data_IF_619606120898
#
_entry.id   IF_619606120898
#
_cell.length_a   1.000
_cell.length_b   1.000
_cell.length_c   1.000
_cell.angle_alpha   90.00
_cell.angle_beta   90.00
_cell.angle_gamma   90.00
#
_symmetry.space_group_name_H-M   'P 1'
#
loop_
_entity.id
_entity.type
_entity.pdbx_description
1 polymer ?
#
# COMPACT_ATOMS: atom_id res chain seq x y z
N UNK A 1 -2.62 8.91 24.59
CA UNK A 1 -1.61 8.26 24.02
C UNK A 1 -1.47 9.09 22.96
N UNK A 2 -0.14 9.60 23.42
CA UNK A 2 1.10 10.16 22.31
C UNK A 2 2.12 9.43 21.80
N UNK A 3 2.05 8.25 22.27
CA UNK A 3 3.35 7.62 21.91
C UNK A 3 2.89 5.74 20.34
N UNK A 4 2.12 6.71 19.81
CA UNK A 4 2.19 5.61 18.42
C UNK A 4 3.40 6.39 17.64
N UNK A 5 3.43 5.81 16.24
CA UNK A 5 4.03 6.42 15.47
C UNK A 5 3.82 7.57 15.31
N UNK A 6 4.98 8.63 16.08
CA UNK A 6 4.94 9.86 16.03
C UNK A 6 5.68 10.73 14.41
N UNK A 7 4.61 11.57 14.20
CA UNK A 7 5.44 12.48 12.69
C UNK A 7 5.78 13.96 13.58
N UNK A 8 6.72 14.29 13.64
CA UNK A 8 7.46 15.68 13.79
C UNK A 8 6.87 16.93 12.81
N UNK A 9 6.21 17.88 13.38
CA UNK A 9 5.92 18.84 11.92
C UNK A 9 6.91 19.33 11.41
N UNK A 10 6.91 19.38 9.77
CA UNK A 10 7.84 20.51 9.07
C UNK A 10 7.25 20.19 7.88
N UNK A 11 6.18 21.02 7.11
CA UNK A 11 5.39 21.43 5.85
C UNK A 11 6.91 21.56 4.80
N UNK A 12 6.95 20.74 3.99
CA UNK A 12 7.74 21.35 2.88
C UNK A 12 6.61 21.70 2.24
N UNK A 13 6.22 22.85 1.55
CA UNK A 13 5.18 23.14 0.27
C UNK A 13 4.94 22.46 -0.56
N UNK A 14 4.41 21.68 -0.71
CA UNK A 14 3.66 20.72 -2.09
C UNK A 14 2.93 19.44 -1.54
N UNK A 15 1.83 19.38 -1.59
CA UNK A 15 0.96 18.42 -0.50
C UNK A 15 1.45 17.22 -0.44
N UNK A 16 2.47 16.92 0.51
CA UNK A 16 3.14 15.59 0.43
C UNK A 16 2.27 14.62 1.32
N UNK A 17 1.14 13.90 0.06
CA UNK A 17 0.43 12.93 1.12
C UNK A 17 1.03 11.44 1.12
N UNK A 18 1.22 11.62 2.05
CA UNK A 18 2.44 10.30 2.04
C UNK A 18 1.25 8.87 1.26
N UNK A 19 2.41 8.68 0.58
CA UNK A 19 1.83 7.25 -0.60
C UNK A 19 1.57 5.92 0.78
N UNK A 20 0.50 5.75 0.77
CA UNK A 20 0.38 4.42 1.86
C UNK A 20 1.45 3.20 1.66
N UNK A 21 1.41 2.99 0.62
CA UNK A 21 2.20 2.01 0.34
C UNK A 21 3.68 2.23 1.07
N UNK A 22 4.35 3.09 0.62
CA UNK A 22 5.98 3.62 1.04
C UNK A 22 5.30 4.08 2.58
N UNK A 23 4.87 4.25 3.32
CA UNK A 23 4.42 4.17 5.04
C UNK A 23 4.93 2.79 5.31
N UNK A 24 3.64 1.87 4.54
CA UNK A 24 3.58 0.51 5.22
C UNK A 24 5.15 -0.62 4.53
N UNK A 25 5.80 0.05 3.43
CA UNK A 25 6.99 -0.78 3.01
C UNK A 25 7.90 -0.08 3.98
N UNK A 26 8.45 1.09 4.23
CA UNK A 26 9.18 1.81 5.35
C UNK A 26 8.70 1.17 6.89
N UNK A 27 8.22 0.89 7.14
CA UNK A 27 7.77 0.11 8.65
C UNK A 27 8.16 -0.94 8.56
N UNK A 28 7.79 -2.00 7.54
CA UNK A 28 8.13 -3.72 7.40
C UNK A 28 9.58 -3.30 7.02
N UNK A 29 10.39 -2.48 6.23
CA UNK A 29 11.60 -2.72 5.93
C UNK A 29 12.57 -2.34 7.24
N UNK A 30 11.85 -1.40 8.56
CA UNK A 30 12.61 -1.17 9.79
C UNK A 30 12.68 -2.67 10.92
N UNK A 31 10.90 -3.28 10.71
CA UNK A 31 10.82 -4.22 11.77
C UNK A 31 10.77 -5.70 11.09
N UNK A 32 11.23 -6.11 9.97
CA UNK A 32 10.73 -7.11 9.40
C UNK A 32 9.63 -7.71 9.20
N UNK A 33 10.05 -8.76 8.02
CA UNK A 33 8.31 -9.34 7.98
C UNK A 33 8.11 -10.52 9.33
N UNK A 34 8.60 -10.25 10.21
CA UNK A 34 8.62 -11.06 11.45
C UNK A 34 7.70 -10.28 12.96
N UNK A 35 8.60 -9.22 12.62
CA UNK A 35 8.30 -7.86 13.61
C UNK A 35 7.19 -7.94 14.26
N UNK A 36 6.33 -8.00 13.93
CA UNK A 36 4.87 -8.15 14.70
C UNK A 36 4.16 -9.50 15.13
N UNK A 37 4.80 -10.48 14.86
CA UNK A 37 4.42 -12.07 15.14
C UNK A 37 3.78 -12.13 16.31
N UNK A 38 2.63 -12.07 15.90
CA UNK A 38 1.94 -12.89 17.48
C UNK A 38 0.92 -11.18 17.90
N UNK A 39 1.21 -10.25 17.90
CA UNK A 39 0.65 -8.63 18.22
C UNK A 39 -0.22 -8.63 17.02
N UNK A 40 -0.76 -7.32 17.71
CA UNK A 40 -2.07 -6.83 16.66
C UNK A 40 -1.28 -4.98 16.98
N UNK A 41 -1.04 -4.80 16.08
CA UNK A 41 -0.53 -3.36 15.84
C UNK A 41 -1.78 -2.19 15.68
N UNK A 42 -1.56 -1.32 16.66
CA UNK A 42 -1.82 0.48 16.19
C UNK A 42 -1.27 1.43 15.78
N UNK A 43 -1.98 1.97 14.88
CA UNK A 43 -1.28 3.09 14.04
C UNK A 43 -1.72 4.47 14.72
N UNK A 44 -0.88 5.14 14.79
CA UNK A 44 -1.61 6.19 15.27
C UNK A 44 -0.10 7.70 14.97
N UNK A 45 -0.64 9.00 15.04
CA UNK A 45 -0.18 9.60 14.60
C UNK A 45 -0.22 10.86 13.78
N UNK A 46 0.54 11.55 13.29
CA UNK A 46 -0.20 12.63 12.16
C UNK A 46 -0.13 11.63 10.51
N UNK A 47 0.79 10.96 10.38
CA UNK A 47 0.93 10.56 9.33
C UNK A 47 -0.89 9.56 8.49
N UNK A 48 -1.16 8.37 9.88
CA UNK A 48 -2.21 8.29 10.14
C UNK A 48 -3.37 8.65 9.91
N UNK A 49 -3.27 9.94 10.56
CA UNK A 49 -5.11 10.96 10.69
C UNK A 49 -4.62 11.73 9.59
N UNK A 50 -3.87 12.26 8.58
CA UNK A 50 -4.12 12.64 7.76
C UNK A 50 -4.52 11.64 6.28
N UNK A 51 -4.02 10.74 6.72
CA UNK A 51 -4.96 9.65 5.19
C UNK A 51 -6.02 9.56 5.16
N UNK A 52 -6.10 8.88 3.70
CA UNK A 52 -7.79 8.53 3.69
C UNK A 52 -7.82 7.54 4.12
N UNK A 53 -9.52 7.09 3.79
CA UNK A 53 -10.09 5.42 4.36
C UNK A 53 -9.35 4.76 4.16
N UNK A 54 -9.13 4.63 2.22
CA UNK A 54 -8.40 3.97 1.97
C UNK A 54 -7.01 3.35 2.10
N UNK A 55 -6.17 4.52 2.19
CA UNK A 55 -4.90 4.56 2.96
C UNK A 55 -4.65 3.69 3.97
N UNK A 56 -5.72 4.44 5.10
CA UNK A 56 -5.39 3.72 6.54
C UNK A 56 -5.84 1.93 6.14
N UNK A 57 -6.83 1.72 5.54
CA UNK A 57 -6.82 -0.10 5.24
C UNK A 57 -6.01 -0.08 4.52
N UNK A 58 -5.66 0.12 3.70
CA UNK A 58 -4.05 -0.42 2.87
C UNK A 58 -3.10 -0.78 4.05
N UNK A 59 -2.50 0.43 4.99
CA UNK A 59 -1.48 0.32 5.55
C UNK A 59 -2.26 -1.32 7.06
N UNK A 60 -3.79 -1.17 7.60
CA UNK A 60 -4.19 -2.51 7.92
C UNK A 60 -4.31 -3.39 7.85
N UNK A 61 -3.85 -3.70 6.74
CA UNK A 61 -4.04 -5.01 5.52
C UNK A 61 -2.32 -5.82 5.19
N UNK A 62 -1.69 -4.26 5.28
CA UNK A 62 0.00 -4.54 4.98
C UNK A 62 0.36 -5.13 6.35
N UNK A 63 -0.38 -4.91 7.64
CA UNK A 63 0.20 -5.55 9.15
C UNK A 63 0.47 -6.87 8.70
N UNK A 64 -0.24 -7.51 7.83
CA UNK A 64 0.01 -8.98 8.05
C UNK A 64 1.34 -9.47 7.47
N UNK A 65 2.14 -8.41 6.39
CA UNK A 65 3.56 -8.99 6.06
C UNK A 65 4.75 -8.39 6.58
N UNK A 66 4.38 -7.91 8.37
CA UNK A 66 5.27 -8.38 9.30
C UNK A 66 4.87 -9.13 10.21
N UNK A 67 3.76 -10.13 10.17
CA UNK A 67 3.18 -11.03 10.85
C UNK A 67 2.47 -10.41 11.99
N UNK A 68 1.85 -9.82 11.67
CA UNK A 68 0.71 -9.40 12.77
C UNK A 68 -0.33 -9.86 12.34
N UNK A 69 -1.48 -10.16 13.83
CA UNK A 69 -2.71 -10.96 13.88
C UNK A 69 -3.54 -9.88 13.03
N UNK A 70 -3.17 -8.59 13.26
CA UNK A 70 -4.20 -7.19 12.51
C UNK A 70 -3.36 -5.94 12.32
N UNK A 71 -4.31 -5.63 12.11
CA UNK A 71 -3.89 -3.66 12.17
C UNK A 71 -5.07 -2.78 12.59
N UNK A 72 -4.68 -1.54 13.24
CA UNK A 72 -5.71 -0.88 13.78
C UNK A 72 -5.38 0.54 13.70
N UNK A 73 -6.37 1.53 13.04
CA UNK A 73 -6.25 3.10 13.16
C UNK A 73 -7.44 3.24 14.43
N UNK A 74 -7.19 4.11 15.19
CA UNK A 74 -8.33 4.66 15.93
C UNK A 74 -9.17 5.68 15.08
N UNK A 75 -10.77 5.28 15.10
CA UNK A 75 -11.40 6.07 14.26
C UNK A 75 -11.31 7.17 14.27
N UNK A 76 -12.02 8.06 13.65
CA UNK A 76 -11.83 9.52 13.86
C UNK A 76 -12.91 10.23 12.88
N UNK A 77 -13.03 11.70 12.74
CA UNK A 77 -13.74 12.49 11.87
C UNK A 77 -14.29 11.75 10.57
N UNK A 78 -12.77 11.14 9.59
CA UNK A 78 -12.85 11.01 8.14
C UNK A 78 -13.29 9.67 8.26
N UNK A 79 -13.23 9.15 9.59
CA UNK A 79 -14.19 7.44 9.27
C UNK A 79 -15.63 7.78 9.83
N UNK A 80 -15.86 8.45 10.46
CA UNK A 80 -16.83 8.79 9.97
C UNK A 80 -18.00 9.20 9.12
N UNK A 81 -17.37 10.19 8.47
CA UNK A 81 -17.78 10.69 7.01
C UNK A 81 -17.86 9.39 5.90
N UNK A 82 -16.59 8.82 6.34
CA UNK A 82 -16.81 7.73 5.24
C UNK A 82 -17.69 6.64 5.46
N UNK A 83 -18.35 6.04 6.18
CA UNK A 83 -19.06 5.77 6.89
C UNK A 83 -20.32 6.31 7.08
N UNK A 84 -20.67 7.06 6.81
CA UNK A 84 -22.32 7.63 6.92
C UNK A 84 -22.80 7.82 5.50
N UNK A 85 -23.76 7.26 5.62
CA UNK A 85 -24.67 6.97 4.26
C UNK A 85 -24.83 5.95 3.79
N UNK A 86 -23.42 5.11 3.80
CA UNK A 86 -23.91 3.62 3.47
C UNK A 86 -24.76 2.83 3.50
N UNK A 87 -25.13 1.46 2.83
CA UNK A 87 -26.10 1.11 2.43
C UNK A 87 -26.42 0.71 3.95
N UNK A 88 -25.16 -0.22 5.18
CA UNK A 88 -25.41 -1.03 5.92
C UNK A 88 -25.09 0.14 6.62
N UNK A 89 -24.98 1.70 6.61
CA UNK A 89 -24.30 2.30 8.04
C UNK A 89 -25.75 2.56 9.10
N UNK A 90 -25.06 2.93 10.35
CA UNK A 90 -25.88 3.15 11.05
C UNK A 90 -27.57 4.61 10.60
N UNK A 91 -28.68 4.38 10.59
CA UNK A 91 -28.97 6.02 10.56
C UNK A 91 -29.83 6.31 11.45
N UNK A 92 -30.47 7.68 11.41
CA UNK A 92 -31.11 8.48 12.46
C UNK A 92 -30.70 8.12 13.92
N UNK A 93 -31.16 7.93 14.76
CA UNK A 93 -30.95 7.93 16.36
C UNK A 93 -29.43 6.55 16.19
N UNK A 94 -30.28 5.50 15.53
CA UNK A 94 -28.73 4.63 15.71
C UNK A 94 -27.61 5.03 15.45
N UNK A 95 -27.53 6.40 14.66
CA UNK A 95 -26.29 6.87 14.02
C UNK A 95 -25.75 7.72 14.99
N UNK A 96 -26.55 8.27 16.11
CA UNK A 96 -25.92 9.04 17.14
C UNK A 96 -25.50 8.20 18.37
N UNK A 97 -26.01 7.07 18.24
CA UNK A 97 -25.94 6.19 19.51
C UNK A 97 -23.93 5.35 18.86
N UNK A 98 -24.03 5.18 17.78
CA UNK A 98 -22.88 4.53 17.44
C UNK A 98 -21.87 5.51 17.15
N UNK A 99 -21.91 6.84 17.02
CA UNK A 99 -21.14 7.89 16.71
C UNK A 99 -20.55 8.37 18.32
N UNK A 100 -21.50 8.16 19.41
CA UNK A 100 -21.22 8.34 20.68
C UNK A 100 -20.01 6.67 21.25
N UNK A 101 -20.56 5.55 20.55
CA UNK A 101 -19.85 4.63 20.80
C UNK A 101 -18.29 4.73 20.42
N UNK A 102 -18.24 5.17 18.86
CA UNK A 102 -16.85 4.81 17.95
C UNK A 102 -15.98 6.18 18.94
N UNK A 103 -16.51 7.62 19.42
CA UNK A 103 -15.64 8.13 19.54
C UNK A 103 -15.09 7.88 21.16
N UNK A 104 -15.05 6.88 21.97
CA UNK A 104 -14.74 5.78 22.93
C UNK A 104 -13.93 5.35 22.52
N UNK A 105 -13.63 4.42 21.29
CA UNK A 105 -12.58 3.36 20.92
C UNK A 105 -11.36 3.91 20.90
N UNK A 106 -10.91 5.17 20.97
CA UNK A 106 -9.64 5.43 20.82
C UNK A 106 -8.62 5.02 21.98
N UNK A 107 -7.59 4.46 22.32
CA UNK A 107 -6.75 3.71 23.72
C UNK A 107 -6.33 4.76 24.26
N UNK A 108 -6.97 4.34 25.66
CA UNK A 108 -6.57 5.56 26.92
C UNK A 108 -5.66 6.04 26.85
N UNK A 109 -5.99 7.17 27.60
CA UNK A 109 -4.24 8.41 27.83
C UNK A 109 -3.90 7.24 29.08
N UNK A 110 -2.47 6.89 28.71
CA UNK A 110 -1.73 6.16 28.92
C UNK A 110 -2.00 4.85 29.42
N UNK A 111 -2.79 3.93 28.40
CA UNK A 111 -2.75 2.81 27.87
C UNK A 111 -1.12 2.00 27.59
N UNK A 112 -1.01 1.06 28.15
CA UNK A 112 0.58 0.58 27.81
C UNK A 112 0.64 -0.34 26.97
N UNK A 113 1.19 -0.49 25.79
CA UNK A 113 1.56 -1.37 25.31
C UNK A 113 3.06 -2.09 25.61
N UNK A 114 2.86 -3.30 25.02
CA UNK A 114 3.87 -4.39 25.08
C UNK A 114 5.16 -4.03 24.24
N UNK A 115 4.89 -3.00 23.49
CA UNK A 115 5.53 -2.79 22.24
C UNK A 115 5.79 -1.29 21.60
N UNK A 116 6.72 -0.25 21.46
CA UNK A 116 6.38 0.74 20.95
C UNK A 116 7.07 1.62 19.93
N UNK A 117 6.78 1.80 18.56
CA UNK A 117 8.20 2.10 18.12
C UNK A 117 7.44 3.27 17.30
N UNK A 118 8.90 4.31 17.18
CA UNK A 118 8.81 5.62 17.11
C UNK A 118 9.63 5.91 15.17
N UNK A 119 8.92 6.47 14.51
CA UNK A 119 9.10 6.79 13.43
C UNK A 119 9.06 8.08 12.98
N UNK A 120 9.89 8.38 12.38
CA UNK A 120 9.85 10.35 11.31
C UNK A 120 9.34 10.63 10.10
N UNK A 121 8.19 10.62 10.59
CA UNK A 121 7.50 10.75 8.94
C UNK A 121 8.40 11.22 7.61
N UNK A 122 9.26 12.26 8.25
CA UNK A 122 10.30 12.62 7.39
C UNK A 122 11.37 11.77 6.16
N UNK A 123 11.48 10.07 6.87
CA UNK A 123 12.25 9.39 7.02
C UNK A 123 11.69 8.58 5.73
N UNK A 124 10.23 8.51 5.71
CA UNK A 124 9.57 8.12 4.54
C UNK A 124 9.88 8.62 3.23
N UNK A 125 9.99 8.01 2.39
CA UNK A 125 10.32 8.45 0.72
C UNK A 125 9.61 7.36 0.18
N UNK A 126 9.45 7.71 -0.90
CA UNK A 126 9.31 6.83 -2.19
C UNK A 126 9.87 4.88 -2.16
N UNK A 127 9.25 4.11 -1.77
CA UNK A 127 9.72 2.86 -1.60
C UNK A 127 9.84 1.58 -2.77
N UNK A 128 10.14 1.22 -2.69
CA UNK A 128 11.19 0.18 -3.94
C UNK A 128 11.35 -1.51 -3.04
N UNK A 129 10.84 -2.80 -3.60
CA UNK A 129 11.00 -3.67 -2.83
C UNK A 129 11.90 -4.39 -3.70
N UNK A 130 13.50 -5.35 -3.56
CA UNK A 130 14.19 -5.73 -4.65
C UNK A 130 14.44 -7.02 -4.19
N UNK A 131 13.61 -7.71 -3.84
CA UNK A 131 13.81 -8.87 -3.26
C UNK A 131 12.01 -9.97 -3.46
N UNK A 132 12.49 -11.14 -2.77
CA UNK A 132 11.05 -12.02 -2.66
C UNK A 132 10.05 -11.60 -1.41
N UNK A 133 10.16 -10.62 -0.85
CA UNK A 133 9.47 -10.29 0.72
C UNK A 133 9.29 -8.77 0.55
N UNK A 134 8.72 -8.25 1.19
CA UNK A 134 8.06 -6.95 1.63
C UNK A 134 9.37 -6.56 2.56
N UNK A 135 10.07 -7.09 3.70
CA UNK A 135 10.92 -6.83 4.24
C UNK A 135 12.10 -6.42 3.56
N UNK A 136 12.78 -6.71 2.27
CA UNK A 136 13.38 -5.96 1.50
C UNK A 136 13.51 -5.34 0.75
N UNK A 137 12.93 -4.27 1.57
CA UNK A 137 12.37 -2.54 0.54
C UNK A 137 13.28 -1.73 1.35
N UNK A 138 13.42 -0.60 0.02
CA UNK A 138 14.87 0.78 0.32
C UNK A 138 14.13 1.56 -0.47
N UNK A 139 14.49 2.90 0.16
CA UNK A 139 14.19 3.90 -0.79
C UNK A 139 14.37 3.81 -1.92
N UNK A 140 13.37 4.36 -3.28
CA UNK A 140 13.61 3.79 -4.67
C UNK A 140 14.95 4.65 -5.65
N UNK A 141 15.32 5.29 -4.68
CA UNK A 141 16.55 6.05 -5.12
C UNK A 141 17.98 5.07 -4.80
N UNK A 142 17.71 4.38 -3.68
CA UNK A 142 18.85 3.67 -3.11
C UNK A 142 19.55 2.50 -4.04
N UNK A 143 20.69 2.29 -3.21
CA UNK A 143 21.40 1.17 -3.51
C UNK A 143 20.97 -0.49 -3.04
N UNK A 144 20.94 -1.31 -3.53
CA UNK A 144 20.63 -3.20 -3.16
C UNK A 144 21.84 -3.25 -2.00
N UNK A 145 21.51 -2.51 -0.49
CA UNK A 145 22.59 -3.32 0.83
C UNK A 145 23.49 -4.40 0.14
N UNK A 146 24.45 -4.48 1.02
CA UNK A 146 25.28 -6.00 0.94
C UNK A 146 24.38 -6.66 2.23
N UNK A 147 24.43 -7.96 1.15
CA UNK A 147 23.53 -8.98 2.31
C UNK A 147 24.47 -9.97 2.64
N UNK A 148 24.73 -10.66 3.69
CA UNK A 148 25.30 -11.32 4.16
C UNK A 148 24.76 -13.01 4.63
N UNK A 149 23.54 -12.94 4.87
CA UNK A 149 22.74 -14.51 5.07
C UNK A 149 22.55 -14.46 3.78
N UNK A 150 22.20 -16.45 3.47
CA UNK A 150 21.99 -17.07 2.60
C UNK A 150 20.83 -16.81 2.01
N UNK A 151 19.46 -16.51 2.99
CA UNK A 151 18.00 -16.46 2.51
C UNK A 151 17.80 -15.04 1.42
N UNK A 152 18.57 -13.96 1.74
CA UNK A 152 18.25 -12.69 0.87
C UNK A 152 19.60 -13.01 -0.25
N UNK A 153 21.02 -13.39 -0.34
CA UNK A 153 21.49 -13.82 -1.35
C UNK A 153 20.96 -14.68 -2.45
N UNK A 154 19.45 -15.77 -1.62
CA UNK A 154 19.26 -16.58 -2.50
C UNK A 154 17.94 -15.58 -3.53
N UNK A 155 17.38 -14.97 -2.97
CA UNK A 155 16.37 -13.65 -3.29
C UNK A 155 17.37 -13.13 -4.45
N UNK A 156 18.22 -12.57 -3.93
CA UNK A 156 18.77 -11.67 -5.05
C UNK A 156 19.18 -12.12 -6.20
N UNK A 157 19.90 -13.45 -6.25
CA UNK A 157 20.17 -14.28 -7.08
C UNK A 157 18.20 -14.72 -8.14
N UNK A 158 17.57 -15.33 -7.56
CA UNK A 158 16.28 -15.35 -8.28
C UNK A 158 15.94 -13.87 -9.00
N UNK A 159 15.93 -13.25 -8.54
CA UNK A 159 15.65 -11.83 -8.74
C UNK A 159 16.39 -10.88 -9.94
N UNK A 160 17.24 -12.06 -10.22
CA UNK A 160 18.38 -11.39 -11.06
C UNK A 160 19.30 -9.63 -10.36
N UNK A 161 19.33 -9.88 -8.96
CA UNK A 161 19.67 -8.45 -8.59
C UNK A 161 21.36 -8.61 -7.84
N UNK A 162 22.48 -7.57 -7.94
CA UNK A 162 23.27 -7.91 -7.15
C UNK A 162 23.70 -6.55 -5.79
N UNK A 163 24.06 -6.63 -4.86
CA UNK A 163 23.93 -5.84 -3.48
C UNK A 163 25.15 -4.93 -4.46
N UNK A 164 24.52 -3.65 -4.05
CA UNK A 164 24.92 -2.52 -4.57
C UNK A 164 24.51 -2.03 -6.44
N UNK A 165 23.96 -2.35 -6.55
CA UNK A 165 23.10 -2.26 -8.11
C UNK A 165 22.10 -1.03 -7.70
N UNK A 166 21.72 -0.51 -8.15
CA UNK A 166 20.26 0.46 -8.38
C UNK A 166 19.39 0.10 -8.95
N UNK A 167 18.13 0.27 -8.75
CA UNK A 167 17.25 -0.20 -9.49
C UNK A 167 16.36 0.72 -10.15
N UNK A 168 16.64 1.67 -10.02
CA UNK A 168 16.05 2.86 -11.38
C UNK A 168 17.31 2.91 -12.44
N UNK A 169 17.20 2.57 -13.57
CA UNK A 169 17.31 2.64 -15.06
C UNK A 169 17.63 0.57 -15.55
N UNK A 170 16.46 -0.29 -14.92
CA UNK A 170 15.91 -1.39 -15.01
C UNK A 170 15.34 -1.35 -16.06
N UNK A 171 15.49 -2.20 -17.29
CA UNK A 171 14.38 -2.55 -18.08
C UNK A 171 13.13 -3.32 -17.31
N UNK A 172 12.05 -3.23 -17.39
CA UNK A 172 11.14 -3.95 -16.92
C UNK A 172 10.43 -4.06 -18.08
N UNK A 173 9.46 -6.13 -17.88
CA UNK A 173 8.65 -6.15 -18.87
C UNK A 173 7.50 -6.53 -19.05
N UNK A 174 6.89 -6.31 -17.59
CA UNK A 174 5.77 -5.87 -16.89
C UNK A 174 5.00 -4.86 -16.15
N UNK A 175 4.27 -4.37 -15.96
CA UNK A 175 3.61 -3.33 -15.08
C UNK A 175 2.15 -3.75 -14.57
N UNK A 176 2.44 -3.98 -13.00
CA UNK A 176 0.94 -4.83 -12.90
C UNK A 176 0.40 -3.70 -11.95
N UNK A 177 -0.60 -3.21 -11.46
CA UNK A 177 -1.35 -1.95 -10.81
C UNK A 177 -2.88 -2.52 -10.52
N UNK A 178 -3.21 -2.75 -9.21
CA UNK A 178 -3.92 -3.18 -8.42
C UNK A 178 -4.08 -4.36 -7.57
N UNK A 179 -4.45 -5.62 -7.69
CA UNK A 179 -4.98 -6.63 -7.14
C UNK A 179 -5.81 -6.46 -5.80
N UNK A 180 -5.77 -7.22 -4.65
CA UNK A 180 -6.64 -6.66 -3.44
C UNK A 180 -6.41 -5.61 -2.13
N UNK A 181 -5.37 -5.19 -2.21
CA UNK A 181 -4.85 -3.97 -1.47
C UNK A 181 -4.35 -2.72 -2.08
N UNK A 182 -3.98 -2.79 -2.72
CA UNK A 182 -4.76 -1.27 -4.06
C UNK A 182 -4.62 -0.92 -5.20
N UNK A 183 -5.77 -1.52 -4.86
CA UNK A 183 -6.67 -1.40 -6.24
C UNK A 183 -8.55 -0.98 -5.65
N UNK A 184 -8.17 0.31 -4.79
CA UNK A 184 -9.35 1.28 -4.51
C UNK A 184 -10.04 2.20 -5.63
N UNK A 185 -10.59 2.75 -5.79
CA UNK A 185 -11.11 4.05 -6.86
C UNK A 185 -10.14 4.92 -6.72
N UNK A 186 -9.66 5.23 -5.85
CA UNK A 186 -8.43 6.00 -5.61
C UNK A 186 -7.26 6.30 -6.00
N UNK A 187 -6.71 4.99 -5.86
CA UNK A 187 -5.27 4.38 -6.94
C UNK A 187 -5.37 4.62 -8.38
N UNK A 188 -6.46 3.83 -8.88
CA UNK A 188 -6.83 4.27 -10.12
C UNK A 188 -7.43 5.78 -10.78
N UNK A 189 -8.18 6.59 -9.93
CA UNK A 189 -7.83 8.20 -10.15
C UNK A 189 -6.62 8.68 -10.17
N UNK A 190 -5.28 8.27 -9.35
CA UNK A 190 -3.96 8.66 -9.38
C UNK A 190 -3.28 8.29 -10.32
N UNK A 191 -3.28 6.76 -10.76
CA UNK A 191 -2.93 6.43 -11.88
C UNK A 191 -3.11 6.92 -13.57
N UNK A 192 -4.63 6.96 -13.82
CA UNK A 192 -5.13 7.57 -14.75
C UNK A 192 -4.85 9.18 -14.69
N UNK A 193 -4.71 9.64 -14.10
CA UNK A 193 -4.21 11.32 -14.01
C UNK A 193 -3.00 11.35 -14.15
N UNK A 194 -1.71 10.51 -14.15
CA UNK A 194 -0.73 10.88 -14.09
C UNK A 194 -0.09 9.93 -15.53
N UNK A 195 -1.00 8.86 -16.63
CA UNK A 195 -1.14 8.63 -17.49
C UNK A 195 -1.63 9.15 -18.63
N UNK A 196 -2.35 10.12 -18.33
CA UNK A 196 -3.70 10.89 -19.42
C UNK A 196 -2.65 11.32 -20.46
N UNK A 197 -3.16 11.47 -21.76
CA UNK A 197 -1.93 11.62 -22.98
C UNK A 197 -0.53 10.56 -23.48
N UNK A 198 -0.58 9.89 -22.07
CA UNK A 198 0.99 9.14 -22.70
C UNK A 198 0.53 7.24 -22.71
N UNK A 199 0.98 6.66 -23.62
CA UNK A 199 1.59 5.62 -23.94
C UNK A 199 2.24 5.00 -23.30
N UNK A 200 2.25 3.43 -22.31
CA UNK A 200 3.22 2.57 -22.08
C UNK A 200 4.22 2.55 -22.93
N UNK A 201 5.73 1.92 -23.29
CA UNK A 201 6.49 1.39 -24.05
C UNK A 201 6.11 0.07 -24.53
N UNK A 202 6.06 -0.08 -25.81
CA UNK A 202 5.44 -1.17 -26.56
C UNK A 202 6.11 -2.24 -26.23
N UNK A 203 6.93 -2.56 -25.64
CA UNK A 203 8.28 -3.97 -25.36
C UNK A 203 7.15 -4.05 -23.45
N UNK A 204 6.56 -3.31 -22.99
CA UNK A 204 5.79 -3.22 -21.70
C UNK A 204 4.77 -3.96 -21.54
N UNK A 205 4.38 -5.44 -21.07
CA UNK A 205 3.09 -5.67 -20.87
C UNK A 205 2.37 -4.61 -19.43
N UNK A 206 1.12 -4.23 -19.50
CA UNK A 206 1.02 -3.28 -18.40
C UNK A 206 -0.61 -3.55 -18.24
N UNK A 207 -0.87 -4.31 -16.81
CA UNK A 207 -2.32 -5.15 -16.37
C UNK A 207 -2.98 -4.37 -15.02
N UNK A 208 -4.37 -3.91 -15.19
CA UNK A 208 -4.95 -2.66 -14.73
C UNK A 208 -6.26 -4.08 -13.56
N UNK A 209 -5.96 -4.24 -12.50
CA UNK A 209 -6.85 -5.66 -11.90
C UNK A 209 -7.57 -4.64 -10.55
N UNK A 210 -8.66 -4.26 -10.79
CA UNK A 210 -9.32 -3.67 -10.12
C UNK A 210 -10.06 -4.75 -8.53
N UNK A 211 -10.06 -4.12 -7.38
CA UNK A 211 -10.26 -4.79 -6.41
C UNK A 211 -11.78 -5.58 -5.93
N UNK A 212 -12.51 -4.66 -6.75
CA UNK A 212 -13.92 -5.19 -6.52
C UNK A 212 -14.64 -4.97 -7.64
N UNK A 213 -16.06 -5.43 -8.46
CA UNK A 213 -17.47 -5.34 -9.21
C UNK A 213 -17.44 -3.50 -8.99
N UNK A 214 -17.30 -3.40 -7.61
CA UNK A 214 -17.81 -1.95 -7.58
C UNK A 214 -16.64 -1.17 -8.20
N UNK A 215 -15.60 -1.24 -7.63
CA UNK A 215 -14.63 -0.50 -8.41
C UNK A 215 -13.94 -0.76 -9.99
N UNK A 216 -14.51 -1.20 -10.40
CA UNK A 216 -14.68 -1.80 -11.86
C UNK A 216 -15.91 -1.05 -12.66
N UNK A 217 -17.05 -1.13 -11.74
CA UNK A 217 -17.84 -0.38 -12.34
C UNK A 217 -17.74 1.13 -12.24
N UNK A 218 -17.25 1.78 -11.30
CA UNK A 218 -16.48 3.08 -10.93
C UNK A 218 -15.51 3.64 -11.92
N UNK A 219 -14.72 2.74 -12.13
CA UNK A 219 -13.75 2.28 -13.54
C UNK A 219 -14.19 3.28 -14.83
N UNK A 220 -15.51 2.11 -15.19
CA UNK A 220 -15.98 2.64 -16.41
C UNK A 220 -16.86 3.91 -15.87
N UNK A 221 -17.49 4.15 -14.85
CA UNK A 221 -18.59 5.21 -14.98
C UNK A 221 -17.90 7.05 -14.96
N UNK A 222 -16.76 6.82 -14.74
CA UNK A 222 -15.80 8.12 -14.55
C UNK A 222 -14.58 8.08 -15.45
N UNK A 223 -15.37 7.22 -16.70
CA UNK A 223 -14.27 7.19 -18.23
C UNK A 223 -13.09 7.55 -18.16
N UNK A 224 -12.74 6.34 -17.00
CA UNK A 224 -10.68 5.83 -16.56
C UNK A 224 -10.89 4.38 -16.99
N UNK A 225 -11.56 4.05 -17.84
CA UNK A 225 -11.42 2.54 -18.76
C UNK A 225 -10.99 3.36 -19.83
N UNK A 226 -11.47 4.25 -20.33
CA UNK A 226 -10.84 4.63 -21.82
C UNK A 226 -9.58 5.04 -21.88
N UNK A 227 -9.36 5.86 -20.85
CA UNK A 227 -7.86 6.32 -20.47
C UNK A 227 -6.43 5.28 -20.63
N UNK A 228 -7.21 4.35 -20.04
CA UNK A 228 -6.11 2.86 -19.43
C UNK A 228 -5.94 2.31 -20.57
N UNK A 229 -7.18 2.16 -21.51
CA UNK A 229 -7.00 1.70 -22.69
C UNK A 229 -6.31 2.34 -23.61
N UNK A 230 -6.45 3.71 -23.86
CA UNK A 230 -5.37 4.68 -24.82
C UNK A 230 -4.43 4.61 -24.41
N UNK A 231 -3.68 4.22 -23.27
CA UNK A 231 -2.81 4.50 -22.93
C UNK A 231 -2.04 2.80 -22.64
N UNK A 232 -2.58 1.78 -23.53
CA UNK A 232 -1.84 0.42 -23.74
C UNK A 232 -2.26 -0.58 -22.23
N UNK A 233 -2.55 -0.09 -21.54
CA UNK A 233 -3.04 -1.16 -20.37
C UNK A 233 -4.37 -1.94 -20.14
N UNK A 234 -3.97 -2.97 -20.20
CA UNK A 234 -5.16 -4.15 -20.20
C UNK A 234 -5.80 -4.46 -19.19
N UNK A 235 -7.39 -4.18 -18.77
CA UNK A 235 -7.91 -3.90 -17.48
C UNK A 235 -8.12 -5.74 -17.74
N UNK A 236 -8.42 -6.33 -16.29
CA UNK A 236 -8.88 -7.43 -16.08
C UNK A 236 -9.74 -7.30 -14.79
N UNK A 237 -10.40 -8.43 -15.31
CA UNK A 237 -11.52 -8.79 -13.55
C UNK A 237 -11.10 -8.41 -12.31
N UNK A 238 -11.90 -8.48 -11.64
CA UNK A 238 -11.37 -8.06 -9.77
C UNK A 238 -10.85 -9.70 -9.39
N UNK A 239 -9.88 -9.05 -8.93
CA UNK A 239 -9.17 -10.21 -8.15
C UNK A 239 -7.71 -10.87 -8.15
N UNK A 240 -7.10 -11.23 -7.61
CA UNK A 240 -5.86 -11.20 -7.36
C UNK A 240 -5.00 -11.38 -8.25
N UNK A 241 -5.11 -12.27 -9.68
CA UNK A 241 -4.51 -11.94 -10.77
C UNK A 241 -2.83 -12.48 -10.52
N UNK A 242 -2.08 -12.00 -11.18
CA UNK A 242 -0.78 -12.19 -11.16
C UNK A 242 -0.32 -12.24 -9.76
N UNK A 243 -0.63 -11.67 -9.06
CA UNK A 243 -0.38 -11.23 -7.29
C UNK A 243 -0.12 -12.69 -6.74
N UNK A 244 -0.88 -13.60 -7.05
CA UNK A 244 -0.87 -14.95 -7.22
C UNK A 244 -0.14 -15.81 -7.78
N UNK A 245 -0.19 -15.69 -9.57
CA UNK A 245 -0.21 -16.43 -10.76
C UNK A 245 -0.74 -17.26 -10.42
N UNK A 246 -2.56 -17.26 -9.95
CA UNK A 246 -3.15 -18.59 -10.51
C UNK A 246 -4.01 -18.71 -11.40
N UNK A 247 -3.98 -17.49 -12.85
CA UNK A 247 -4.22 -17.86 -13.70
C UNK A 247 -3.47 -17.18 -15.14
N UNK A 248 -4.07 -16.62 -16.15
CA UNK A 248 -3.21 -16.46 -17.62
C UNK A 248 -2.18 -15.43 -17.39
N UNK A 249 -2.63 -14.85 -16.42
CA UNK A 249 -1.99 -13.53 -16.40
C UNK A 249 -0.62 -13.58 -15.25
N UNK A 250 0.07 -15.11 -15.37
CA UNK A 250 1.15 -15.57 -14.31
C UNK A 250 2.18 -14.28 -15.40
N UNK A 251 3.33 -13.68 -14.43
CA UNK A 251 4.35 -13.34 -14.71
C UNK A 251 5.35 -14.47 -15.76
N UNK A 252 6.10 -14.00 -16.64
CA UNK A 252 6.85 -15.30 -17.28
C UNK A 252 8.40 -15.67 -16.78
N UNK A 253 8.92 -16.31 -16.60
CA UNK A 253 9.93 -16.34 -15.96
C UNK A 253 10.99 -16.18 -16.49
N UNK A 254 11.69 -15.09 -16.09
CA UNK A 254 13.28 -14.52 -16.39
C UNK A 254 12.04 -13.19 -16.96
N UNK A 255 11.39 -12.51 -16.69
CA UNK A 255 10.61 -11.32 -16.89
C UNK A 255 10.62 -10.21 -15.67
N UNK A 256 11.04 -9.14 -15.93
CA UNK A 256 10.88 -8.27 -14.57
C UNK A 256 9.21 -7.63 -14.30
N UNK A 257 8.81 -7.29 -13.38
CA UNK A 257 7.27 -6.32 -13.37
C UNK A 257 7.63 -5.59 -11.88
N UNK A 258 7.34 -4.42 -12.50
CA UNK A 258 7.11 -3.49 -11.53
C UNK A 258 5.73 -3.33 -10.99
N UNK A 259 5.63 -3.80 -9.86
CA UNK A 259 3.72 -4.06 -8.95
C UNK A 259 3.73 -3.48 -7.99
N UNK A 260 2.51 -2.82 -7.97
CA UNK A 260 2.21 -2.54 -6.65
C UNK A 260 1.12 -3.49 -5.81
N UNK A 261 0.99 -4.68 -5.70
CA UNK A 261 0.84 -5.86 -5.11
C UNK A 261 1.41 -6.17 -3.56
N UNK A 262 1.27 -6.23 -2.82
CA UNK A 262 1.88 -6.78 -1.47
C UNK A 262 2.99 -8.07 -1.52
N UNK A 263 2.60 -8.47 -2.42
CA UNK A 263 3.44 -9.60 -2.72
C UNK A 263 4.22 -9.48 -4.04
N UNK A 264 5.73 -10.02 -3.66
CA UNK A 264 6.67 -10.38 -5.28
C UNK A 264 7.13 -11.21 -5.50
#
# INVERSE_FOLDING_TARGET
AEDGIRDVERSRGRGDVYKRQDVALYIISKLSTSGATGYFVEYAGNVFSQMSMEGRMTVCNLSIEMGARGGMIAPDQKTFDYVKGREFAPSGENWELAMEFWNNLPSDKGAIFDKEFHFDGKDIEPMITFGTNPGMGIKYIDRIPKHSNSSDLKALKYMGFKSGERLIGKKINYVFIGSCTNSRIEDFRSVANYIVNKRKADNVNALIVPGSQNVLNQIIDEGLYDIFEQSGFKIRQPGCSACLGMNEDKIPAGELCISTSNRN
#
